data_IF_245302283116
#
_entry.id   IF_245302283116
#
_cell.length_a   1.000
_cell.length_b   1.000
_cell.length_c   1.000
_cell.angle_alpha   90.00
_cell.angle_beta   90.00
_cell.angle_gamma   90.00
#
_symmetry.space_group_name_H-M   'P 1'
#
loop_
_entity.id
_entity.type
_entity.pdbx_description
1 polymer ?
#
# COMPACT_ATOMS: atom_id res chain seq x y z
N UNK A 1 -13.58 3.04 20.91
CA UNK A 1 -13.75 3.84 19.97
C UNK A 1 -12.76 3.19 19.38
N UNK A 2 -11.63 2.65 19.06
CA UNK A 2 -10.79 1.75 18.30
C UNK A 2 -11.31 0.30 18.27
N UNK A 3 -11.55 -0.36 19.17
CA UNK A 3 -11.97 -1.93 18.94
C UNK A 3 -13.01 -2.01 18.24
N UNK A 4 -14.49 -0.55 18.22
CA UNK A 4 -15.27 -0.70 17.59
C UNK A 4 -15.22 0.04 15.89
N UNK A 5 -14.68 0.50 15.63
CA UNK A 5 -13.66 0.58 13.82
C UNK A 5 -13.44 -1.28 13.25
N UNK A 6 -12.43 -1.24 14.22
CA UNK A 6 -11.52 -2.71 13.88
C UNK A 6 -13.12 -3.15 13.37
N UNK A 7 -13.58 -3.69 14.38
CA UNK A 7 -14.97 -5.08 13.96
C UNK A 7 -15.67 -4.25 12.72
N UNK A 8 -15.97 -3.01 13.08
CA UNK A 8 -16.94 -2.66 11.51
C UNK A 8 -15.81 -2.83 10.44
N UNK A 9 -15.30 -2.43 10.29
CA UNK A 9 -13.92 -2.77 8.96
C UNK A 9 -13.21 -3.89 8.69
N UNK A 10 -13.51 -4.93 9.96
CA UNK A 10 -13.54 -6.47 9.65
C UNK A 10 -14.62 -7.06 8.95
N UNK A 11 -15.98 -6.99 9.56
CA UNK A 11 -16.98 -6.92 8.77
C UNK A 11 -16.75 -6.77 7.49
N UNK A 12 -16.60 -5.49 6.98
CA UNK A 12 -16.70 -4.64 5.56
C UNK A 12 -15.37 -5.18 5.00
N UNK A 13 -14.31 -5.40 5.25
CA UNK A 13 -13.31 -6.63 4.81
C UNK A 13 -13.98 -8.58 4.26
N UNK A 14 -14.86 -9.00 5.32
CA UNK A 14 -15.37 -9.90 4.91
C UNK A 14 -16.72 -10.01 3.91
N UNK A 15 -17.41 -8.95 3.76
CA UNK A 15 -18.25 -8.63 3.06
C UNK A 15 -17.98 -8.61 1.72
N UNK A 16 -16.52 -7.80 1.49
CA UNK A 16 -16.63 -7.05 0.21
C UNK A 16 -15.96 -8.36 -0.78
N UNK A 17 -16.49 -7.84 -1.90
CA UNK A 17 -16.79 -8.38 -3.51
C UNK A 17 -16.17 -7.78 -4.41
N UNK A 18 -15.63 -7.65 -5.36
CA UNK A 18 -15.08 -6.56 -6.46
C UNK A 18 -16.29 -6.10 -6.92
N UNK A 19 -16.52 -5.28 -7.65
CA UNK A 19 -17.72 -4.59 -8.34
C UNK A 19 -18.86 -4.50 -7.17
N UNK A 20 -18.71 -4.79 -6.41
CA UNK A 20 -19.52 -4.35 -4.87
C UNK A 20 -19.74 -2.59 -4.63
N UNK A 21 -20.81 -1.96 -5.74
CA UNK A 21 -21.22 -1.02 -5.58
C UNK A 21 -22.07 -0.39 -4.41
N UNK A 22 -21.60 0.47 -3.43
CA UNK A 22 -22.18 1.10 -2.42
C UNK A 22 -22.54 2.22 -2.45
N UNK A 23 -23.91 2.47 -2.65
CA UNK A 23 -24.72 3.44 -2.68
C UNK A 23 -25.15 4.50 -1.53
N UNK A 24 -24.42 5.37 -1.81
CA UNK A 24 -24.24 6.57 -0.51
C UNK A 24 -25.26 8.08 -1.24
N UNK A 25 -26.09 8.11 -1.12
CA UNK A 25 -26.99 9.62 -1.49
C UNK A 25 -26.98 9.47 -2.87
N UNK A 26 -27.45 8.61 -4.24
CA UNK A 26 -27.31 8.88 -5.63
C UNK A 26 -26.06 8.90 -5.93
N UNK A 27 -24.99 8.76 -5.04
CA UNK A 27 -23.40 7.99 -5.26
C UNK A 27 -23.19 6.97 -5.19
N UNK A 28 -23.14 6.47 -6.56
CA UNK A 28 -22.18 5.05 -6.20
C UNK A 28 -20.61 4.48 -6.16
N UNK A 29 -20.06 4.23 -5.38
CA UNK A 29 -18.91 4.12 -5.07
C UNK A 29 -18.10 2.59 -5.61
N UNK A 30 -17.47 2.41 -6.60
CA UNK A 30 -16.65 1.39 -6.50
C UNK A 30 -16.03 0.33 -5.45
N UNK A 31 -15.68 0.02 -5.26
CA UNK A 31 -14.95 -0.50 -4.39
C UNK A 31 -13.98 -1.56 -4.70
N UNK A 32 -12.67 -0.42 -5.26
CA UNK A 32 -11.84 -1.04 -5.77
C UNK A 32 -10.87 -2.28 -4.96
N UNK A 33 -10.08 -2.86 -5.61
CA UNK A 33 -8.94 -4.04 -5.05
C UNK A 33 -7.66 -3.44 -3.99
N UNK A 34 -7.85 -2.13 -4.61
CA UNK A 34 -6.70 -1.07 -3.74
C UNK A 34 -7.20 -1.00 -2.41
N UNK A 35 -8.14 -0.62 -2.19
CA UNK A 35 -9.18 -0.16 -1.21
C UNK A 35 -9.18 -1.25 0.17
N UNK A 36 -9.72 -2.22 -0.56
CA UNK A 36 -9.63 -3.83 0.12
C UNK A 36 -8.18 -4.39 0.70
N UNK A 37 -7.36 -3.66 -0.73
CA UNK A 37 -6.33 -4.32 -0.22
C UNK A 37 -5.48 -3.20 1.10
N UNK A 38 -5.52 -2.16 0.86
CA UNK A 38 -5.30 -1.14 2.15
C UNK A 38 -5.24 -1.32 3.42
N UNK A 39 -7.22 -1.79 3.24
CA UNK A 39 -7.85 -2.14 4.71
C UNK A 39 -7.26 -3.15 5.27
N UNK A 40 -6.65 -4.46 4.61
CA UNK A 40 -6.25 -5.14 5.22
C UNK A 40 -4.60 -5.47 5.66
N UNK A 41 -4.08 -4.54 5.01
CA UNK A 41 -2.73 -3.64 5.03
C UNK A 41 -2.56 -2.61 6.63
N UNK A 42 -4.00 -1.81 6.86
CA UNK A 42 -4.18 -1.65 7.96
C UNK A 42 -4.75 -2.13 8.94
N UNK A 43 -5.01 -3.25 8.94
CA UNK A 43 -5.25 -4.36 10.08
C UNK A 43 -3.63 -4.92 10.43
N UNK A 44 -3.45 -5.34 9.47
CA UNK A 44 -1.76 -5.93 9.88
C UNK A 44 -0.83 -4.40 10.64
N UNK A 45 -0.87 -3.68 10.47
CA UNK A 45 -0.43 -2.38 10.89
C UNK A 45 -0.74 -2.46 12.25
N UNK A 46 -1.85 -2.70 12.41
CA UNK A 46 -2.85 -2.60 13.71
C UNK A 46 -2.56 -4.05 14.72
N UNK A 47 -1.67 -4.33 14.38
CA UNK A 47 -1.68 -5.99 14.60
C UNK A 47 -2.94 -6.82 14.93
N UNK A 48 -3.53 -6.70 13.97
CA UNK A 48 -4.42 -7.54 13.77
C UNK A 48 -4.94 -7.96 12.53
N UNK A 49 -4.13 -8.73 11.86
CA UNK A 49 -4.34 -9.28 10.40
C UNK A 49 -6.19 -9.87 10.07
N UNK A 50 -6.72 -9.70 8.92
CA UNK A 50 -7.39 -10.53 8.76
C UNK A 50 -7.22 -11.06 8.09
N UNK A 51 -6.80 -12.80 8.23
CA UNK A 51 -6.28 -13.81 7.05
C UNK A 51 -7.12 -13.97 6.18
N UNK A 52 -8.42 -14.20 6.38
CA UNK A 52 -9.41 -14.40 5.92
C UNK A 52 -9.83 -14.05 4.42
N UNK A 53 -9.42 -12.11 4.42
CA UNK A 53 -9.85 -11.34 3.31
C UNK A 53 -8.50 -11.20 2.93
N UNK A 54 -7.35 -11.54 3.54
CA UNK A 54 -6.35 -11.49 2.73
C UNK A 54 -6.02 -12.51 1.39
N UNK A 55 -6.63 -13.56 2.24
CA UNK A 55 -6.27 -14.96 1.19
C UNK A 55 -7.21 -15.20 0.17
N UNK A 56 -8.73 -14.40 0.50
CA UNK A 56 -9.85 -14.05 -0.77
C UNK A 56 -9.23 -13.24 -2.04
N UNK A 57 -8.51 -12.06 -1.13
CA UNK A 57 -8.05 -11.13 -2.13
C UNK A 57 -6.59 -11.79 -2.95
N UNK A 58 -5.97 -12.79 -2.50
CA UNK A 58 -4.71 -13.25 -2.77
C UNK A 58 -5.25 -14.40 -4.02
N UNK A 59 -6.36 -15.01 -4.07
CA UNK A 59 -6.39 -15.47 -4.88
C UNK A 59 -7.17 -14.91 -6.33
N UNK A 60 -7.15 -14.14 -6.18
CA UNK A 60 -7.80 -12.73 -7.42
C UNK A 60 -6.27 -12.85 -8.72
N UNK A 61 -6.32 -13.05 -9.46
CA UNK A 61 -5.97 -13.05 -11.01
C UNK A 61 -5.65 -11.62 -11.54
N UNK A 62 -6.57 -11.02 -11.42
CA UNK A 62 -6.57 -9.35 -11.78
C UNK A 62 -6.53 -8.46 -10.85
N UNK A 63 -5.52 -8.64 -9.84
CA UNK A 63 -5.07 -7.42 -9.09
C UNK A 63 -4.14 -6.08 -9.83
N UNK A 64 -4.74 -4.93 -8.98
CA UNK A 64 -4.41 -3.94 -9.65
C UNK A 64 -2.75 -3.78 -8.71
N UNK A 65 -1.66 -3.64 -9.97
CA UNK A 65 -0.36 -3.08 -9.48
C UNK A 65 -0.07 -2.80 -7.54
N UNK A 66 -0.85 -1.35 -7.35
CA UNK A 66 -0.76 -0.80 -6.06
C UNK A 66 -1.86 -1.92 -5.06
N UNK A 67 -2.65 -2.73 -5.60
CA UNK A 67 -3.15 -3.48 -4.75
C UNK A 67 -2.36 -5.32 -4.45
N UNK A 68 -1.67 -5.58 -4.97
CA UNK A 68 -0.92 -6.18 -5.07
C UNK A 68 0.65 -5.95 -4.29
N UNK A 69 0.66 -4.96 -4.26
CA UNK A 69 2.25 -4.34 -3.22
C UNK A 69 1.46 -3.73 -1.92
N UNK A 70 0.39 -3.38 -1.57
CA UNK A 70 -0.22 -3.40 -0.54
C UNK A 70 -0.38 -4.62 0.17
N UNK A 71 -1.51 -5.47 -0.53
CA UNK A 71 -1.24 -7.01 0.03
C UNK A 71 0.04 -7.61 0.53
N UNK A 72 1.01 -7.60 -0.31
CA UNK A 72 2.19 -8.20 0.00
C UNK A 72 2.72 -7.73 1.60
N UNK A 73 2.83 -6.35 1.24
CA UNK A 73 3.25 -5.21 2.91
C UNK A 73 2.05 -6.31 4.21
N UNK A 74 0.73 -6.52 4.02
CA UNK A 74 0.02 -6.63 4.89
C UNK A 74 0.49 -8.36 5.35
N UNK A 75 1.04 -9.43 4.25
CA UNK A 75 0.93 -10.86 4.34
C UNK A 75 2.51 -10.71 5.37
N UNK A 76 3.77 -9.54 5.45
CA UNK A 76 5.09 -9.27 5.81
C UNK A 76 4.48 -9.13 6.89
N UNK A 77 3.84 -8.17 7.39
CA UNK A 77 3.49 -7.59 8.54
C UNK A 77 2.75 -8.23 9.36
N UNK A 78 2.11 -9.84 9.10
CA UNK A 78 1.45 -10.81 9.68
C UNK A 78 2.39 -12.25 9.71
N UNK A 79 3.63 -11.64 9.35
CA UNK A 79 4.65 -12.88 9.60
C UNK A 79 5.01 -14.05 8.35
N UNK A 80 4.14 -13.27 7.18
CA UNK A 80 4.27 -14.38 6.22
C UNK A 80 4.43 -13.57 4.81
N UNK A 81 6.22 -13.40 5.37
CA UNK A 81 6.87 -13.24 4.71
C UNK A 81 7.50 -13.84 3.46
N UNK A 82 7.59 -15.19 3.27
CA UNK A 82 7.16 -15.76 2.03
C UNK A 82 6.09 -15.49 0.94
N UNK A 83 4.75 -15.57 1.34
CA UNK A 83 3.60 -15.55 0.76
C UNK A 83 3.48 -13.74 0.22
N UNK A 84 4.06 -12.56 0.83
CA UNK A 84 4.78 -11.60 0.71
C UNK A 84 5.81 -11.29 -0.39
N UNK A 85 6.62 -12.45 -0.75
CA UNK A 85 7.61 -12.26 -1.88
C UNK A 85 6.71 -12.59 -2.94
N UNK A 86 6.21 -14.27 -2.68
CA UNK A 86 5.85 -15.14 -3.77
C UNK A 86 5.10 -13.58 -4.53
N UNK A 87 4.06 -12.85 -3.77
CA UNK A 87 2.93 -11.80 -4.54
C UNK A 87 3.89 -10.88 -4.91
N UNK A 88 5.08 -10.08 -5.16
CA UNK A 88 5.88 -9.41 -5.61
C UNK A 88 6.39 -9.84 -6.49
N UNK A 89 6.88 -11.20 -6.53
CA UNK A 89 7.87 -11.90 -7.35
C UNK A 89 8.46 -11.28 -8.73
N UNK A 90 6.91 -11.18 -9.36
CA UNK A 90 7.07 -11.06 -11.05
C UNK A 90 6.04 -9.28 -10.72
N UNK A 91 5.64 -8.78 -9.57
CA UNK A 91 5.31 -7.52 -9.29
C UNK A 91 6.53 -6.57 -10.48
N UNK A 92 5.60 -5.20 -11.23
CA UNK A 92 6.69 -4.39 -11.31
C UNK A 92 6.30 -3.20 -10.43
N UNK A 93 7.75 -2.46 -10.38
CA UNK A 93 7.83 -1.28 -9.89
C UNK A 93 7.70 -0.14 -10.39
N UNK A 94 7.75 -0.24 -11.59
CA UNK A 94 7.13 1.03 -12.93
C UNK A 94 5.87 1.17 -12.88
N UNK A 95 5.33 2.33 -12.72
CA UNK A 95 3.98 2.80 -12.27
C UNK A 95 3.50 3.90 -13.52
N UNK A 96 2.39 3.20 -14.27
CA UNK A 96 2.03 4.06 -15.45
C UNK A 96 1.56 5.51 -15.03
N UNK A 97 1.85 6.75 -15.87
CA UNK A 97 1.06 8.00 -15.59
C UNK A 97 -0.46 7.76 -15.67
N UNK A 98 -1.04 8.71 -14.20
CA UNK A 98 -2.49 8.42 -14.44
C UNK A 98 -3.20 9.74 -15.17
N UNK A 99 -3.67 9.19 -16.41
CA UNK A 99 -4.72 10.16 -17.13
C UNK A 99 -6.10 10.85 -16.53
N UNK A 100 -6.18 11.78 -16.48
CA UNK A 100 -6.91 12.70 -15.98
C UNK A 100 -7.18 12.40 -14.51
N UNK A 101 -8.51 13.58 -14.02
CA UNK A 101 -8.47 13.06 -12.39
C UNK A 101 -9.68 11.97 -11.95
N UNK A 102 -8.57 10.75 -11.46
CA UNK A 102 -8.85 9.43 -11.23
C UNK A 102 -9.66 9.68 -9.80
N UNK A 103 -11.06 9.11 -9.63
CA UNK A 103 -11.80 9.25 -8.58
C UNK A 103 -11.34 8.79 -7.27
N UNK A 104 -9.74 8.17 -7.11
CA UNK A 104 -9.59 7.95 -6.33
C UNK A 104 -8.04 9.14 -5.40
N UNK A 105 -8.07 10.23 -6.50
CA UNK A 105 -7.17 10.78 -5.96
C UNK A 105 -5.52 10.35 -5.91
N UNK A 106 -5.59 9.37 -7.11
CA UNK A 106 -4.10 8.66 -6.59
C UNK A 106 -3.19 9.40 -8.37
N UNK A 107 -1.87 8.62 -7.72
CA UNK A 107 -1.40 9.68 -8.32
C UNK A 107 -0.21 8.64 -8.64
N UNK A 108 0.81 8.57 -9.48
CA UNK A 108 2.12 7.28 -9.80
C UNK A 108 2.75 7.80 -8.37
N UNK A 109 3.37 8.76 -8.17
CA UNK A 109 4.41 9.05 -6.64
C UNK A 109 2.95 8.37 -5.63
N UNK A 110 2.38 8.73 -5.17
CA UNK A 110 1.64 7.89 -4.53
C UNK A 110 1.74 6.29 -4.73
N UNK A 111 1.71 5.51 -5.69
CA UNK A 111 2.13 4.62 -5.43
C UNK A 111 3.08 4.44 -5.64
N UNK A 112 4.55 4.59 -5.98
CA UNK A 112 5.53 4.79 -5.65
C UNK A 112 5.70 4.94 -4.19
N UNK A 113 5.14 5.01 -3.00
CA UNK A 113 5.03 5.37 -1.88
C UNK A 113 4.55 3.70 -1.50
N UNK A 114 3.99 3.46 -1.89
CA UNK A 114 3.35 2.23 -1.56
C UNK A 114 4.31 1.39 -1.80
N UNK A 115 4.63 1.30 -2.94
CA UNK A 115 5.61 0.13 -3.54
C UNK A 115 7.10 0.34 -2.41
N UNK A 116 7.74 1.65 -2.06
CA UNK A 116 8.63 1.70 -1.40
C UNK A 116 8.12 1.36 0.15
N UNK A 117 7.06 1.44 0.75
CA UNK A 117 6.56 1.16 1.73
C UNK A 117 7.23 -0.74 2.34
N UNK A 118 6.24 -1.06 1.06
CA UNK A 118 6.69 -2.49 0.66
C UNK A 118 7.53 -2.74 0.69
N UNK A 119 8.51 -2.54 0.10
CA UNK A 119 10.28 -2.85 0.16
C UNK A 119 10.75 -2.68 1.41
N UNK A 120 10.50 -1.46 1.89
CA UNK A 120 11.24 -1.28 3.33
C UNK A 120 10.44 -2.50 4.12
N UNK A 121 9.57 -2.70 4.19
CA UNK A 121 8.76 -4.05 5.20
C UNK A 121 9.54 -5.45 4.87
N UNK A 122 9.43 -5.48 3.63
CA UNK A 122 10.29 -7.06 2.85
C UNK A 122 11.72 -6.96 3.00
N UNK A 123 12.82 -6.17 3.36
CA UNK A 123 13.92 -5.50 3.56
C UNK A 123 14.33 -5.52 1.99
N UNK A 124 14.02 -5.16 1.08
CA UNK A 124 14.47 -5.16 -0.18
C UNK A 124 15.60 -4.02 -0.57
N UNK A 125 16.20 -3.90 0.44
CA UNK A 125 17.32 -2.36 0.42
C UNK A 125 17.56 -1.52 -0.97
N UNK A 126 18.20 -2.65 -1.51
CA UNK A 126 18.52 -2.09 -3.25
C UNK A 126 17.37 -1.26 -4.12
N UNK A 127 15.68 -2.24 -3.81
CA UNK A 127 15.10 -1.61 -5.02
C UNK A 127 14.20 -0.44 -4.14
N UNK A 128 14.13 -0.53 -2.60
CA UNK A 128 13.85 0.24 -2.08
C UNK A 128 14.54 1.66 -2.14
N UNK A 129 16.02 2.01 -2.31
CA UNK A 129 16.93 2.66 -2.68
C UNK A 129 16.57 3.30 -3.82
N UNK A 130 16.43 2.79 -4.98
CA UNK A 130 16.10 3.09 -6.14
C UNK A 130 14.52 4.09 -5.81
N UNK A 131 13.93 3.42 -5.25
CA UNK A 131 12.58 3.98 -5.27
C UNK A 131 12.68 5.45 -4.38
N UNK A 132 13.37 5.72 -3.19
CA UNK A 132 13.94 6.69 -2.54
C UNK A 132 14.16 7.68 -3.41
N UNK A 133 15.14 7.57 -4.56
CA UNK A 133 15.24 8.24 -5.90
C UNK A 133 14.69 8.98 -6.42
N UNK A 134 13.77 7.88 -7.09
CA UNK A 134 12.38 8.19 -7.90
C UNK A 134 11.44 9.41 -7.22
N UNK A 135 10.93 9.00 -5.78
CA UNK A 135 10.37 9.90 -5.05
C UNK A 135 11.00 11.64 -4.71
N UNK A 136 12.23 11.25 -4.23
CA UNK A 136 12.99 12.35 -4.03
C UNK A 136 12.90 13.06 -5.32
N UNK A 137 13.44 13.17 -6.26
CA UNK A 137 13.23 13.50 -7.69
C UNK A 137 11.83 14.42 -7.73
N UNK A 138 10.87 13.82 -8.46
CA UNK A 138 9.34 13.79 -7.93
C UNK A 138 9.11 15.16 -7.06
N UNK A 139 9.78 14.80 -5.43
CA UNK A 139 9.42 16.20 -5.03
C UNK A 139 9.90 17.58 -4.64
N UNK A 140 10.86 17.11 -5.69
CA UNK A 140 11.77 18.44 -5.92
C UNK A 140 11.69 19.19 -6.99
N UNK A 141 10.59 18.84 -8.03
CA UNK A 141 9.99 18.99 -9.39
C UNK A 141 9.33 20.24 -8.93
N UNK A 142 8.70 21.04 -10.13
CA UNK A 142 8.11 21.91 -9.50
C UNK A 142 6.28 21.63 -10.03
N UNK A 143 6.26 20.14 -10.25
CA UNK A 143 5.12 19.57 -9.94
C UNK A 143 3.88 19.47 -9.24
N UNK A 144 2.80 20.05 -9.55
CA UNK A 144 1.55 19.84 -8.48
C UNK A 144 1.20 18.52 -7.95
N UNK A 145 1.66 18.68 -6.81
CA UNK A 145 0.99 17.25 -5.92
C UNK A 145 -0.25 17.71 -4.88
N UNK A 146 -0.95 16.39 -4.55
CA UNK A 146 -2.50 16.93 -3.77
C UNK A 146 -1.69 16.15 -2.48
N UNK A 147 -2.18 16.71 -1.12
CA UNK A 147 -1.69 16.83 -0.29
C UNK A 147 -1.30 15.18 0.06
N UNK A 148 -2.55 14.28 -0.23
CA UNK A 148 -2.10 13.06 0.01
C UNK A 148 -1.10 12.30 -0.59
N UNK A 149 -0.87 12.37 -1.77
CA UNK A 149 0.11 11.96 -2.79
C UNK A 149 1.68 12.50 -1.75
N UNK A 150 1.36 14.14 -1.50
CA UNK A 150 2.69 14.27 -0.77
C UNK A 150 2.79 13.44 0.59
N UNK A 151 2.01 13.30 1.58
CA UNK A 151 2.01 12.76 2.90
C UNK A 151 2.50 11.47 2.32
N UNK A 152 2.39 10.25 1.60
CA UNK A 152 2.49 9.32 1.49
C UNK A 152 3.77 9.20 0.81
N UNK A 153 4.44 10.15 0.26
CA UNK A 153 6.01 10.00 -0.16
C UNK A 153 6.91 10.54 1.40
N UNK A 154 6.43 11.29 1.97
CA UNK A 154 6.91 12.31 3.19
C UNK A 154 7.19 10.83 4.18
N UNK A 155 6.08 10.02 4.26
CA UNK A 155 5.78 9.36 5.19
C UNK A 155 6.56 8.02 4.84
N UNK A 156 6.63 7.42 3.79
CA UNK A 156 7.52 6.45 2.98
C UNK A 156 9.03 6.88 3.13
N UNK A 157 9.68 7.83 3.05
CA UNK A 157 10.81 8.51 2.73
C UNK A 157 11.48 8.84 4.39
N UNK A 158 10.75 9.31 5.29
CA UNK A 158 10.51 9.31 6.74
C UNK A 158 10.57 7.55 7.18
N UNK A 159 9.98 6.32 7.16
CA UNK A 159 10.33 4.89 7.45
C UNK A 159 11.68 4.55 6.77
N UNK A 160 12.07 4.72 5.42
CA UNK A 160 13.13 4.49 5.20
C UNK A 160 14.21 5.37 5.72
N UNK A 161 14.89 6.60 5.99
CA UNK A 161 15.60 7.11 7.15
C UNK A 161 15.84 6.82 8.20
N UNK A 162 14.55 6.09 8.97
CA UNK A 162 14.51 5.60 10.36
C UNK A 162 15.37 4.21 10.23
N UNK A 163 14.92 3.33 8.79
CA UNK A 163 15.47 2.12 8.72
C UNK A 163 17.26 2.00 8.70
N UNK A 164 17.56 2.87 8.31
CA UNK A 164 19.00 3.48 7.92
C UNK A 164 19.84 4.06 9.46
N UNK A 165 19.09 4.52 10.15
CA UNK A 165 19.25 4.95 11.07
C UNK A 165 20.17 3.90 12.40
N UNK A 166 18.78 3.33 11.81
CA UNK A 166 19.43 1.55 13.25
C UNK A 166 20.12 0.85 12.58
N UNK A 167 20.88 1.25 11.33
CA UNK A 167 21.70 0.03 11.18
C UNK A 167 23.07 0.55 11.05
N UNK A 168 23.40 2.62 11.27
CA UNK A 168 24.61 2.98 11.91
C UNK A 168 24.88 2.87 12.94
N UNK A 169 24.33 2.74 13.81
CA UNK A 169 24.33 2.41 15.83
C UNK A 169 25.14 0.83 16.07
N UNK A 170 25.13 -0.12 15.48
CA UNK A 170 25.59 -1.46 15.34
C UNK A 170 27.18 -1.15 15.17
N UNK A 171 28.10 -0.36 14.53
CA UNK A 171 29.57 -0.56 14.31
C UNK A 171 30.11 0.55 15.31
N UNK A 172 29.72 0.18 16.34
CA UNK A 172 31.20 0.91 17.57
C UNK A 172 31.69 -0.50 18.57
#
# INVERSE_FOLDING_TARGET
IKNNWIKFQKREASNWTKNSKKYYNYYSYDQSDFDQAYRVYTFALAKSPEMGAMNRLKERSDLSLQARWALASAYALAGQTKTAKDLINNASTEVSSYSGFSQSFGSRERDWAIILDALIILKEKSKAFEMVQRISKALNSQMWMSTQTSAYCLMALSKFAEGEKGTQEVNI
#
